data_IF_979125948983
#
_entry.id   IF_979125948983
#
_cell.length_a   1.000
_cell.length_b   1.000
_cell.length_c   1.000
_cell.angle_alpha   90.00
_cell.angle_beta   90.00
_cell.angle_gamma   90.00
#
_symmetry.space_group_name_H-M   'P 1'
#
loop_
_entity.id
_entity.type
_entity.pdbx_description
1 polymer ?
#
# COMPACT_ATOMS: atom_id res chain seq x y z
N UNK A 1 -7.83 -3.59 2.62
CA UNK A 1 -7.49 -4.37 3.96
C UNK A 1 -6.42 -4.89 3.56
N UNK A 2 -5.45 -4.56 4.01
CA UNK A 2 -4.19 -5.66 3.82
C UNK A 2 -4.03 -6.57 4.51
N UNK A 3 -4.05 -7.62 4.07
CA UNK A 3 -3.86 -9.24 5.35
C UNK A 3 -2.20 -9.66 4.93
N UNK A 4 -2.10 -10.05 5.87
CA UNK A 4 -0.10 -11.15 5.44
C UNK A 4 -0.68 -12.34 4.48
N UNK A 5 -0.39 -12.00 3.46
CA UNK A 5 0.02 -12.95 2.51
C UNK A 5 1.00 -14.41 3.01
N UNK A 6 2.05 -14.09 3.71
CA UNK A 6 2.37 -15.54 3.98
C UNK A 6 1.94 -16.51 4.26
N UNK A 7 2.53 -17.33 4.25
CA UNK A 7 1.48 -19.11 4.72
C UNK A 7 0.60 -19.24 3.54
N UNK A 8 0.40 -19.03 2.36
CA UNK A 8 -0.34 -19.33 1.10
C UNK A 8 -1.50 -18.03 1.13
N UNK A 9 -1.63 -17.35 2.50
CA UNK A 9 -2.57 -16.60 2.83
C UNK A 9 -3.66 -17.21 3.17
N UNK A 10 -3.83 -18.21 3.60
CA UNK A 10 -5.01 -19.12 4.41
C UNK A 10 -5.49 -18.51 5.37
N UNK A 11 -6.46 -18.19 5.50
CA UNK A 11 -7.47 -17.51 6.45
C UNK A 11 -7.55 -18.56 8.00
N UNK A 12 -7.48 -19.77 7.36
CA UNK A 12 -7.87 -20.43 8.93
C UNK A 12 -6.18 -20.90 9.08
N UNK A 13 -5.31 -20.54 8.58
CA UNK A 13 -4.28 -21.16 8.56
C UNK A 13 -3.64 -19.76 10.33
N UNK A 14 -3.64 -18.53 9.62
CA UNK A 14 -3.66 -17.20 10.12
C UNK A 14 -4.40 -17.27 11.61
N UNK A 15 -5.77 -16.98 11.40
CA UNK A 15 -6.30 -17.20 12.70
C UNK A 15 -5.79 -18.46 13.87
N UNK A 16 -5.40 -19.68 13.44
CA UNK A 16 -5.50 -20.13 14.17
C UNK A 16 -3.81 -20.38 14.96
N UNK A 17 -2.72 -19.55 14.07
CA UNK A 17 -1.32 -19.55 14.59
C UNK A 17 -1.29 -17.95 15.20
N UNK A 18 -2.29 -17.28 15.03
CA UNK A 18 -1.62 -15.56 15.15
C UNK A 18 -2.60 -15.01 15.34
N UNK A 19 -2.90 -14.28 16.76
CA UNK A 19 -3.41 -13.25 17.20
C UNK A 19 -3.92 -12.50 16.47
N UNK A 20 -4.56 -11.87 15.26
CA UNK A 20 -4.88 -11.12 14.55
C UNK A 20 -5.84 -10.35 14.87
N UNK A 21 -5.62 -8.97 14.75
CA UNK A 21 -6.28 -7.58 15.16
C UNK A 21 -6.35 -6.78 13.98
N UNK A 22 -7.77 -7.15 13.37
CA UNK A 22 -8.39 -6.02 12.06
C UNK A 22 -8.70 -4.77 12.52
N UNK A 23 -7.83 -3.89 11.89
CA UNK A 23 -8.32 -2.49 12.09
C UNK A 23 -8.67 -1.62 10.25
N UNK A 24 -9.33 -0.93 10.92
CA UNK A 24 -9.78 -0.06 9.44
C UNK A 24 -9.22 1.26 9.08
N UNK A 25 -7.89 1.15 9.47
CA UNK A 25 -6.59 1.89 8.59
C UNK A 25 -5.71 1.98 8.52
N UNK A 26 -4.71 2.08 7.92
CA UNK A 26 -3.01 1.86 8.03
C UNK A 26 -2.49 2.89 9.31
N UNK A 27 -3.24 3.62 9.56
CA UNK A 27 -2.26 4.71 10.57
C UNK A 27 -2.38 4.02 12.02
N UNK A 28 -4.42 3.22 11.91
CA UNK A 28 -4.38 2.56 13.46
C UNK A 28 -3.48 1.49 13.47
N UNK A 29 -3.10 0.75 12.16
CA UNK A 29 -2.05 -0.51 12.16
C UNK A 29 -0.33 0.21 12.69
N UNK A 30 -0.54 1.04 12.54
CA UNK A 30 1.35 1.59 12.67
C UNK A 30 1.13 1.87 13.86
N UNK A 31 -0.17 2.26 14.51
CA UNK A 31 -0.58 2.81 16.30
C UNK A 31 -0.06 2.03 17.00
N UNK A 32 -0.86 0.66 16.58
CA UNK A 32 -1.01 -0.56 17.48
C UNK A 32 1.11 -1.21 17.58
N UNK A 33 1.25 -1.04 16.72
CA UNK A 33 2.98 -1.25 16.68
C UNK A 33 3.64 -0.03 17.98
N UNK A 34 3.51 0.63 16.92
CA UNK A 34 4.45 1.74 18.66
C UNK A 34 4.29 2.28 19.42
N UNK A 35 2.76 1.71 19.39
CA UNK A 35 2.06 1.56 21.47
C UNK A 35 2.78 0.49 21.91
N UNK A 36 3.18 -0.91 21.31
CA UNK A 36 3.31 -2.10 21.82
C UNK A 36 2.14 -2.87 22.25
N UNK A 37 0.75 -2.02 21.53
CA UNK A 37 -0.30 -3.61 21.22
C UNK A 37 -0.33 -4.53 20.12
N UNK A 38 0.94 -4.38 19.37
CA UNK A 38 1.16 -5.19 18.13
C UNK A 38 2.39 -5.65 18.08
N UNK A 39 2.92 -6.83 17.33
CA UNK A 39 4.07 -7.28 17.11
C UNK A 39 4.77 -6.90 15.74
N UNK A 40 3.76 -7.01 14.92
CA UNK A 40 3.92 -7.43 13.02
C UNK A 40 2.70 -6.50 12.90
N UNK A 41 2.86 -5.79 12.04
CA UNK A 41 1.77 -4.86 10.78
C UNK A 41 2.23 -4.98 9.51
N UNK A 42 1.37 -4.79 8.63
CA UNK A 42 1.13 -5.27 7.46
C UNK A 42 0.60 -3.81 6.54
N UNK A 43 1.80 -3.29 6.38
CA UNK A 43 1.28 -1.82 5.48
C UNK A 43 2.35 -1.30 4.39
N UNK A 44 1.36 -0.83 3.42
CA UNK A 44 2.04 -0.40 2.18
C UNK A 44 3.26 0.29 2.49
N UNK A 45 4.27 0.28 1.66
CA UNK A 45 5.23 0.99 1.75
C UNK A 45 5.43 2.20 1.14
N UNK A 46 4.95 2.75 0.80
CA UNK A 46 4.26 4.02 0.06
C UNK A 46 3.68 5.18 1.92
N UNK A 47 2.55 4.69 2.55
CA UNK A 47 2.44 4.82 3.59
C UNK A 47 2.77 5.18 4.82
N UNK A 48 4.01 3.76 4.81
CA UNK A 48 4.97 3.81 6.07
C UNK A 48 6.27 5.47 5.18
N UNK A 49 6.94 5.32 4.32
CA UNK A 49 7.32 6.54 3.59
C UNK A 49 6.80 7.73 3.86
N UNK A 50 5.50 7.88 3.48
CA UNK A 50 5.29 9.06 4.15
C UNK A 50 4.73 9.31 5.73
N UNK A 51 4.63 8.56 6.53
CA UNK A 51 4.65 8.69 7.84
C UNK A 51 6.29 9.17 8.32
N UNK A 52 7.21 8.50 7.96
CA UNK A 52 8.41 8.50 8.43
C UNK A 52 9.18 10.07 7.99
N UNK A 53 8.36 10.18 6.98
CA UNK A 53 9.60 11.41 6.31
C UNK A 53 8.91 13.14 7.81
N UNK A 54 7.28 12.65 8.13
CA UNK A 54 6.73 13.59 9.07
C UNK A 54 7.02 12.89 10.60
N UNK A 55 7.63 11.94 10.99
CA UNK A 55 7.97 11.70 11.96
C UNK A 55 9.09 10.38 12.03
N UNK A 56 10.21 11.01 11.62
CA UNK A 56 11.34 10.34 11.56
C UNK A 56 12.12 9.66 12.83
N UNK A 57 11.41 10.13 13.74
CA UNK A 57 12.18 9.43 15.24
C UNK A 57 11.50 8.05 15.34
N UNK A 58 10.25 7.67 14.55
CA UNK A 58 9.51 6.29 14.90
C UNK A 58 10.05 5.60 14.51
N UNK A 59 11.08 5.91 12.94
CA UNK A 59 12.34 4.56 12.19
C UNK A 59 12.93 4.06 13.26
N UNK A 60 13.66 4.58 14.33
CA UNK A 60 14.28 3.74 15.55
C UNK A 60 13.30 3.14 16.41
N UNK A 61 12.35 2.87 16.89
CA UNK A 61 11.09 2.24 16.95
C UNK A 61 10.82 0.97 16.11
N UNK A 62 11.09 1.09 15.23
CA UNK A 62 10.21 -0.08 13.77
C UNK A 62 11.53 -0.59 13.29
N UNK A 63 11.05 -1.83 13.18
CA UNK A 63 12.28 -3.31 11.99
C UNK A 63 10.97 -2.99 11.12
N UNK A 64 12.06 -2.94 9.68
CA UNK A 64 11.37 -3.01 8.41
C UNK A 64 11.88 -3.82 7.54
N UNK A 65 10.40 -4.67 7.22
CA UNK A 65 11.04 -6.05 6.43
C UNK A 65 11.82 -5.71 5.02
N UNK A 66 13.06 -5.64 4.41
CA UNK A 66 13.89 -5.73 3.24
C UNK A 66 12.80 -6.13 1.71
N UNK A 67 11.84 -7.54 2.20
CA UNK A 67 11.37 -8.23 1.74
C UNK A 67 10.11 -7.74 1.56
N UNK A 68 9.40 -7.80 1.16
CA UNK A 68 7.66 -7.52 0.30
C UNK A 68 6.89 -8.73 0.71
N UNK A 69 5.61 -8.61 1.72
CA UNK A 69 5.00 -9.86 1.36
C UNK A 69 4.46 -9.84 0.72
N UNK A 70 3.58 -8.39 0.08
CA UNK A 70 2.88 -8.61 -1.57
C UNK A 70 2.96 -7.47 -2.22
N UNK A 71 2.92 -7.72 -3.53
CA UNK A 71 3.27 -6.89 -4.78
C UNK A 71 1.50 -6.59 -5.40
N UNK A 72 1.42 -5.38 -5.38
CA UNK A 72 0.01 -5.08 -5.91
C UNK A 72 -0.03 -4.67 -7.31
N UNK A 73 -0.76 -4.75 -8.33
CA UNK A 73 -0.53 -4.30 -9.57
C UNK A 73 -2.07 -3.67 -9.87
N UNK A 74 -2.68 -2.59 -9.81
CA UNK A 74 -3.50 -2.24 -10.24
C UNK A 74 -4.44 -1.35 -11.87
N UNK A 75 -5.43 -2.31 -11.63
CA UNK A 75 -5.94 -2.08 -13.07
C UNK A 75 -7.84 -1.19 -12.81
N UNK A 76 -7.58 0.07 -14.01
CA UNK A 76 -9.03 0.68 -13.82
C UNK A 76 -10.07 -0.11 -14.62
N UNK A 77 -11.06 -0.12 -13.77
CA UNK A 77 -12.48 -1.15 -14.51
C UNK A 77 -12.95 0.36 -14.69
N UNK A 78 -14.02 -0.32 -16.11
CA UNK A 78 -14.64 0.93 -16.78
C UNK A 78 -16.09 -0.47 -17.03
N UNK A 79 -16.66 0.05 -16.77
CA UNK A 79 -18.02 -0.63 -17.05
C UNK A 79 -18.46 -0.60 -18.46
N UNK A 80 -18.85 -1.87 -19.42
CA UNK A 80 -19.15 -1.90 -20.55
C UNK A 80 -20.23 -0.77 -20.95
N UNK A 81 -19.87 -0.03 -22.01
CA UNK A 81 -20.81 0.72 -22.48
C UNK A 81 -20.88 2.31 -21.33
N UNK A 82 -19.85 2.18 -21.13
CA UNK A 82 -19.94 2.93 -20.22
C UNK A 82 -19.15 4.56 -20.98
N UNK A 83 -19.52 5.95 -20.10
CA UNK A 83 -18.70 7.16 -20.70
C UNK A 83 -17.98 7.77 -19.68
N UNK A 84 -16.65 7.97 -19.22
CA UNK A 84 -15.89 7.83 -20.62
C UNK A 84 -15.62 6.13 -21.09
N UNK A 85 -15.35 6.07 -22.33
CA UNK A 85 -14.85 4.54 -22.64
C UNK A 85 -13.21 4.30 -22.26
N UNK A 86 -12.95 2.59 -22.28
CA UNK A 86 -11.84 2.12 -21.60
C UNK A 86 -10.88 2.78 -22.73
N UNK A 87 -11.30 2.97 -24.35
CA UNK A 87 -10.32 3.72 -25.31
C UNK A 87 -10.05 4.96 -25.00
N UNK A 88 -10.71 5.20 -24.42
CA UNK A 88 -10.49 7.32 -24.15
C UNK A 88 -10.01 7.17 -22.98
N UNK A 89 -10.00 6.36 -21.69
CA UNK A 89 -9.00 5.94 -20.53
C UNK A 89 -7.64 5.88 -20.95
N UNK A 90 -7.70 5.05 -21.91
CA UNK A 90 -6.48 4.41 -22.12
C UNK A 90 -5.29 5.82 -22.95
N UNK A 91 -5.89 6.18 -23.54
CA UNK A 91 -5.23 7.51 -24.30
C UNK A 91 -4.96 8.77 -23.46
N UNK A 92 -5.91 8.82 -22.25
CA UNK A 92 -5.58 9.72 -21.42
C UNK A 92 -4.24 9.20 -20.44
N UNK A 93 -4.29 8.27 -20.15
CA UNK A 93 -3.45 7.87 -19.10
C UNK A 93 -2.26 8.20 -20.04
N UNK A 94 -1.60 6.97 -21.21
CA UNK A 94 -0.83 7.54 -22.05
C UNK A 94 -0.19 8.92 -22.09
N UNK A 95 -1.21 10.15 -22.36
CA UNK A 95 -0.83 11.18 -22.63
C UNK A 95 -0.42 11.57 -20.90
N UNK A 96 -1.20 11.43 -19.98
CA UNK A 96 -0.73 12.13 -18.87
C UNK A 96 0.66 11.12 -18.19
N UNK A 97 1.04 10.46 -19.07
CA UNK A 97 2.48 9.45 -18.81
C UNK A 97 3.30 9.98 -19.20
N UNK A 98 3.34 10.66 -20.69
CA UNK A 98 4.02 10.88 -22.04
C UNK A 98 4.56 12.47 -21.51
N UNK A 99 3.57 13.25 -20.63
CA UNK A 99 3.45 14.29 -20.07
C UNK A 99 4.33 14.73 -18.98
N UNK A 100 4.70 13.48 -18.58
CA UNK A 100 5.03 13.59 -16.94
C UNK A 100 4.19 14.11 -15.94
N UNK A 101 2.79 14.61 -16.03
CA UNK A 101 2.23 15.23 -15.15
C UNK A 101 1.93 14.37 -14.02
N UNK A 102 2.06 13.23 -13.65
CA UNK A 102 2.20 12.35 -12.81
C UNK A 102 3.68 12.61 -11.49
N UNK A 103 4.61 12.69 -12.33
CA UNK A 103 5.72 12.92 -11.50
C UNK A 103 6.13 13.91 -10.40
N UNK A 104 5.94 15.19 -10.48
CA UNK A 104 5.41 15.67 -9.32
C UNK A 104 4.86 15.31 -7.62
N UNK A 105 3.59 14.83 -8.15
CA UNK A 105 2.70 13.24 -7.27
C UNK A 105 3.57 12.97 -7.08
N UNK A 106 3.77 11.36 -7.74
CA UNK A 106 4.89 10.75 -6.95
C UNK A 106 5.79 11.00 -6.50
N UNK A 107 6.77 12.24 -6.64
CA UNK A 107 7.30 12.63 -5.49
C UNK A 107 7.23 13.21 -4.53
N UNK A 108 5.87 14.06 -4.50
CA UNK A 108 4.78 14.36 -3.39
C UNK A 108 4.72 13.26 -2.37
N UNK A 109 4.33 12.17 -2.60
CA UNK A 109 4.04 11.06 -2.06
C UNK A 109 4.68 9.57 -2.06
N UNK A 110 6.00 10.24 -1.82
CA UNK A 110 7.14 9.14 -2.46
C UNK A 110 6.70 7.75 -2.76
N UNK A 111 5.99 7.55 -4.26
CA UNK A 111 5.81 6.75 -5.13
C UNK A 111 6.93 6.77 -5.80
N UNK A 112 7.03 4.85 -6.42
CA UNK A 112 8.00 4.90 -6.92
C UNK A 112 7.18 4.17 -8.61
N UNK A 113 8.02 4.73 -9.47
CA UNK A 113 7.99 4.32 -10.86
C UNK A 113 8.00 2.38 -10.71
N UNK A 114 7.29 1.89 -10.91
CA UNK A 114 7.48 0.66 -11.69
C UNK A 114 7.01 0.55 -13.34
N UNK A 115 8.46 0.88 -13.56
CA UNK A 115 8.70 0.79 -15.14
C UNK A 115 8.44 -0.94 -15.37
#
# INVERSE_FOLDING_TARGET
HYQFAGFNAEQKYLESNFNILQTNSQKKSLELILNNRGEIAVLSKEYLKYHLSHFPKDNNKLLISKKFDQIYQHTILVRQNSTPSISYINKLLTKIHKKGILKPLWKKYSLEVVN
#
